data_IF_122251351847
#
_entry.id   IF_122251351847
#
_cell.length_a   1.000
_cell.length_b   1.000
_cell.length_c   1.000
_cell.angle_alpha   90.00
_cell.angle_beta   90.00
_cell.angle_gamma   90.00
#
_symmetry.space_group_name_H-M   'P 1'
#
loop_
_entity.id
_entity.type
_entity.pdbx_description
1 polymer ?
#
# COMPACT_ATOMS: atom_id res chain seq x y z
N UNK A 1 27.55 10.37 -2.02
CA UNK A 1 27.18 9.50 -2.54
C UNK A 1 25.78 9.67 -2.13
N UNK A 2 25.10 9.20 -3.27
CA UNK A 2 23.56 9.40 -3.24
C UNK A 2 23.32 8.30 -2.86
N UNK A 3 22.39 8.14 -1.75
CA UNK A 3 21.77 7.03 -1.41
C UNK A 3 20.89 6.51 -2.01
N UNK A 4 20.39 6.45 -2.87
CA UNK A 4 19.44 5.81 -4.27
C UNK A 4 20.19 4.58 -4.64
N UNK A 5 21.89 4.81 -4.71
CA UNK A 5 22.96 3.67 -5.60
C UNK A 5 23.49 2.87 -4.29
N UNK A 6 22.99 2.65 -3.06
CA UNK A 6 23.80 2.04 -1.88
C UNK A 6 23.84 0.26 -2.68
N UNK A 7 22.08 0.21 -3.44
CA UNK A 7 22.01 -1.52 -3.48
C UNK A 7 22.17 -1.78 -4.94
N UNK A 8 22.31 -0.77 -5.33
CA UNK A 8 22.81 -1.35 -7.17
C UNK A 8 22.51 -1.70 -8.01
N UNK A 9 21.08 -2.09 -7.45
CA UNK A 9 20.01 -2.91 -7.97
C UNK A 9 18.81 -2.11 -8.46
N UNK A 10 18.68 -0.61 -8.42
CA UNK A 10 17.59 -0.24 -8.46
C UNK A 10 17.68 1.29 -9.45
N UNK A 11 17.32 1.49 -10.71
CA UNK A 11 17.33 2.46 -11.46
C UNK A 11 15.86 3.04 -11.54
N UNK A 12 15.82 4.38 -11.00
CA UNK A 12 14.85 5.07 -10.71
C UNK A 12 14.43 5.41 -12.12
N UNK A 13 15.08 5.81 -12.90
CA UNK A 13 14.37 5.67 -14.52
C UNK A 13 13.40 4.91 -15.16
N UNK A 14 13.34 3.81 -14.34
CA UNK A 14 12.53 2.69 -14.84
C UNK A 14 10.87 2.59 -13.54
N UNK A 15 10.73 3.84 -12.90
CA UNK A 15 9.66 3.84 -12.29
C UNK A 15 8.06 3.77 -13.26
N UNK A 16 7.23 3.29 -12.67
CA UNK A 16 6.22 3.70 -13.58
C UNK A 16 5.80 4.65 -13.65
N UNK A 17 5.13 4.72 -14.86
CA UNK A 17 5.44 6.44 -15.40
C UNK A 17 4.06 6.99 -14.86
N UNK A 18 2.97 6.72 -14.17
CA UNK A 18 1.92 6.96 -12.84
C UNK A 18 2.26 7.02 -11.57
N UNK A 19 3.68 7.39 -11.45
CA UNK A 19 4.31 6.87 -10.42
C UNK A 19 4.75 8.81 -9.89
N UNK A 20 4.59 9.09 -9.15
CA UNK A 20 4.85 10.79 -8.32
C UNK A 20 5.86 10.74 -7.29
N UNK A 21 7.18 11.08 -7.65
CA UNK A 21 7.71 11.09 -6.01
C UNK A 21 8.12 12.70 -5.76
N UNK A 22 7.95 12.50 -4.40
CA UNK A 22 8.35 14.34 -4.25
C UNK A 22 10.12 14.19 -3.47
N UNK A 23 10.74 15.78 -3.56
CA UNK A 23 11.86 15.60 -2.80
C UNK A 23 12.55 14.59 -1.78
N UNK A 24 13.88 14.31 -1.76
CA UNK A 24 14.31 13.42 -0.71
C UNK A 24 13.93 12.24 -0.73
N UNK A 25 13.26 11.52 -1.73
CA UNK A 25 12.35 10.46 -1.27
C UNK A 25 13.50 9.14 -1.18
N UNK A 26 13.72 8.09 -0.62
CA UNK A 26 14.39 7.03 -0.78
C UNK A 26 13.78 5.70 -1.19
N UNK A 27 13.79 5.37 -2.49
CA UNK A 27 13.42 3.77 -2.73
C UNK A 27 14.69 2.95 -2.60
N UNK A 28 14.57 1.60 -1.95
CA UNK A 28 15.48 0.95 -1.66
C UNK A 28 15.43 -0.23 -2.63
N UNK A 29 14.62 -0.65 -2.92
CA UNK A 29 14.22 -1.70 -4.49
C UNK A 29 13.00 -1.44 -5.41
N UNK A 30 13.81 -1.79 -6.46
CA UNK A 30 12.72 -2.06 -7.71
C UNK A 30 11.17 -2.95 -7.49
N UNK A 31 11.90 -3.91 -6.58
CA UNK A 31 10.91 -4.93 -6.24
C UNK A 31 9.48 -4.77 -5.26
N UNK A 32 9.61 -3.59 -5.16
CA UNK A 32 8.59 -2.74 -4.37
C UNK A 32 7.04 -2.42 -5.31
N UNK A 33 7.87 -2.35 -6.66
CA UNK A 33 6.64 -2.12 -7.73
C UNK A 33 6.45 -3.55 -8.41
N UNK A 34 6.84 -4.72 -8.07
CA UNK A 34 6.87 -5.67 -8.57
C UNK A 34 4.86 -6.10 -9.31
N UNK A 35 4.21 -5.66 -8.39
CA UNK A 35 2.55 -6.26 -8.47
C UNK A 35 1.76 -4.62 -9.08
N UNK A 36 2.65 -3.47 -8.94
CA UNK A 36 2.11 -1.99 -9.65
C UNK A 36 1.21 -2.18 -10.72
N UNK A 37 -0.14 -2.49 -10.57
CA UNK A 37 -0.79 -2.35 -11.83
C UNK A 37 -1.45 -1.26 -12.12
N UNK A 38 -1.42 -0.25 -11.11
CA UNK A 38 -2.71 0.91 -11.70
C UNK A 38 -2.65 1.22 -12.66
N UNK A 39 -3.81 1.57 -13.50
CA UNK A 39 -3.89 2.58 -14.92
C UNK A 39 -4.44 3.79 -15.11
N UNK A 40 -4.23 4.41 -13.62
CA UNK A 40 -4.96 5.71 -13.24
C UNK A 40 -4.01 7.05 -13.22
N UNK A 41 -4.22 8.07 -13.84
CA UNK A 41 -3.36 9.33 -14.31
C UNK A 41 -2.06 9.20 -13.24
N UNK A 42 -2.36 9.29 -11.81
CA UNK A 42 -1.53 9.07 -10.92
C UNK A 42 -1.91 8.26 -9.78
N UNK A 43 -1.07 6.61 -9.91
CA UNK A 43 -1.46 5.59 -9.05
C UNK A 43 -0.55 5.35 -8.32
N UNK A 44 0.44 6.26 -7.69
CA UNK A 44 1.18 6.51 -7.07
C UNK A 44 1.62 7.95 -6.46
N UNK A 45 1.50 8.45 -5.20
CA UNK A 45 2.04 9.48 -5.07
C UNK A 45 2.72 9.57 -3.81
N UNK A 46 4.30 9.94 -3.50
CA UNK A 46 5.00 9.91 -2.23
C UNK A 46 4.95 11.02 -2.06
N UNK A 47 4.78 12.33 -1.16
CA UNK A 47 5.61 13.24 -0.55
C UNK A 47 6.80 13.70 -0.42
N UNK A 48 7.36 14.24 -0.01
CA UNK A 48 9.03 14.84 0.46
C UNK A 48 9.31 13.61 1.47
N UNK A 49 10.71 13.69 1.25
CA UNK A 49 11.21 12.60 2.12
C UNK A 49 10.47 11.29 2.40
N UNK A 50 9.91 10.51 1.58
CA UNK A 50 9.41 9.34 2.11
C UNK A 50 10.49 8.45 1.63
N UNK A 51 10.53 7.39 3.08
CA UNK A 51 11.19 6.81 2.79
C UNK A 51 10.68 5.35 2.76
N UNK A 52 11.15 4.36 1.79
CA UNK A 52 10.52 2.91 1.65
C UNK A 52 11.60 1.97 1.60
N UNK A 53 11.50 0.98 2.28
CA UNK A 53 12.84 0.17 2.70
C UNK A 53 12.17 -1.46 2.17
N UNK A 54 12.92 -2.17 2.35
CA UNK A 54 12.92 -3.58 1.32
C UNK A 54 11.60 -3.96 2.23
N UNK A 55 11.17 -5.48 1.45
CA UNK A 55 9.67 -5.99 1.62
C UNK A 55 8.65 -4.47 1.52
N UNK A 56 8.70 -3.67 1.42
CA UNK A 56 7.55 -2.02 1.29
C UNK A 56 7.00 -2.95 -0.39
N UNK A 57 6.06 -3.32 -0.59
CA UNK A 57 5.17 -3.65 -1.70
C UNK A 57 4.13 -2.98 -1.88
N UNK A 58 3.90 -2.45 -3.36
CA UNK A 58 2.42 -1.42 -3.33
C UNK A 58 1.70 -2.61 -4.84
N UNK A 59 1.42 -3.83 -3.95
CA UNK A 59 0.15 -4.45 -4.93
C UNK A 59 -1.28 -3.70 -4.91
N UNK A 60 -0.99 -2.94 -6.02
CA UNK A 60 -2.10 -1.55 -6.84
C UNK A 60 -2.89 -2.25 -7.90
N UNK A 61 -4.55 -2.88 -8.02
CA UNK A 61 -5.09 -2.93 -9.15
C UNK A 61 -5.25 -1.95 -9.94
N UNK A 62 -5.83 -2.08 -10.95
CA UNK A 62 -5.66 -0.90 -12.18
C UNK A 62 -6.69 0.43 -11.61
N UNK A 63 -7.63 0.03 -10.98
CA UNK A 63 -8.55 1.55 -10.43
C UNK A 63 -7.59 2.09 -9.16
N UNK A 64 -6.97 1.30 -8.62
CA UNK A 64 -5.96 1.30 -6.84
C UNK A 64 -5.29 2.90 -7.12
N UNK A 65 -5.17 3.54 -6.04
CA UNK A 65 -4.54 4.48 -6.11
C UNK A 65 -3.66 4.74 -4.47
N UNK A 66 -2.98 5.05 -4.15
CA UNK A 66 -1.83 4.88 -2.79
C UNK A 66 -1.20 6.46 -2.94
N UNK A 67 -1.70 7.19 -1.82
CA UNK A 67 -1.23 8.30 -1.67
C UNK A 67 -0.10 8.24 -0.42
N UNK A 68 1.20 8.75 -0.12
CA UNK A 68 1.97 8.78 0.91
C UNK A 68 2.50 9.95 1.57
N UNK A 69 2.02 10.65 2.05
CA UNK A 69 2.39 11.82 2.66
C UNK A 69 3.66 11.97 3.04
N UNK A 70 4.24 13.42 3.38
CA UNK A 70 5.84 13.47 3.78
C UNK A 70 5.75 13.27 4.63
N UNK A 71 7.96 12.88 4.65
CA UNK A 71 8.36 12.62 6.40
C UNK A 71 7.87 10.89 6.54
N UNK A 72 7.22 10.33 6.10
CA UNK A 72 6.60 8.82 6.15
C UNK A 72 7.76 7.95 6.00
N UNK A 73 7.87 6.67 6.89
CA UNK A 73 8.54 5.92 6.80
C UNK A 73 7.96 4.76 6.76
N UNK A 74 8.33 3.65 5.66
CA UNK A 74 7.93 2.72 5.62
C UNK A 74 8.82 1.73 5.67
N UNK A 75 8.64 0.77 6.26
CA UNK A 75 9.61 -0.73 6.51
C UNK A 75 8.89 -1.95 6.51
N UNK A 76 8.94 -2.61 4.95
CA UNK A 76 8.20 -3.56 4.78
C UNK A 76 6.60 -3.65 5.24
N UNK A 77 5.78 -2.76 4.51
CA UNK A 77 4.40 -2.63 4.25
C UNK A 77 4.18 -3.11 3.25
N UNK A 78 2.83 -3.68 3.25
CA UNK A 78 2.28 -4.51 2.16
C UNK A 78 1.03 -3.52 1.70
N UNK A 79 0.75 -2.99 0.99
CA UNK A 79 -0.25 -2.02 0.37
C UNK A 79 -0.91 -2.86 -1.04
N UNK A 80 -2.25 -3.39 -0.17
CA UNK A 80 -3.39 -4.17 -1.12
C UNK A 80 -4.06 -3.27 -1.28
N UNK A 81 -4.24 -2.58 -2.50
CA UNK A 81 -5.05 -1.21 -2.66
C UNK A 81 -5.65 -1.86 -4.32
N UNK A 82 -7.28 -1.99 -4.04
CA UNK A 82 -8.25 -2.10 -4.92
C UNK A 82 -8.65 -0.29 -5.52
N UNK A 83 -9.06 0.26 -4.16
CA UNK A 83 -9.49 1.73 -4.88
C UNK A 83 -9.31 2.74 -4.33
N UNK A 84 -8.34 2.66 -2.91
CA UNK A 84 -7.78 4.10 -2.40
C UNK A 84 -7.65 3.34 -0.99
N UNK A 85 -5.57 4.21 -0.87
CA UNK A 85 -5.47 4.09 0.44
C UNK A 85 -4.27 5.41 0.53
N UNK A 86 -4.65 5.64 1.72
CA UNK A 86 -4.02 7.13 2.09
C UNK A 86 -3.03 7.44 3.55
N UNK A 87 -2.68 7.73 3.26
CA UNK A 87 -1.06 7.99 4.63
C UNK A 87 -0.94 9.29 4.82
N UNK A 88 -1.42 10.07 5.74
CA UNK A 88 -0.99 11.63 5.84
C UNK A 88 0.86 11.77 6.51
N UNK A 89 1.25 12.65 7.08
CA UNK A 89 2.66 12.93 7.01
C UNK A 89 3.40 12.22 8.31
N UNK A 90 4.38 12.07 8.13
CA UNK A 90 5.16 11.28 9.35
C UNK A 90 5.01 10.16 10.14
N UNK A 91 3.89 9.91 9.29
CA UNK A 91 3.65 7.96 9.67
C UNK A 91 4.57 7.13 9.63
N UNK A 92 5.18 5.83 10.28
CA UNK A 92 5.65 5.02 10.53
C UNK A 92 4.73 3.94 10.18
N UNK A 93 5.44 3.16 9.24
CA UNK A 93 4.80 1.89 8.80
C UNK A 93 5.72 0.82 9.60
N UNK A 94 5.99 -0.04 10.32
CA UNK A 94 6.71 -1.33 11.01
C UNK A 94 6.56 -2.24 9.85
N UNK A 95 7.52 -3.05 10.04
CA UNK A 95 7.63 -4.34 9.23
C UNK A 95 6.29 -5.24 9.43
N UNK A 96 5.76 -5.90 8.08
CA UNK A 96 5.06 -6.58 8.00
C UNK A 96 3.77 -6.22 8.31
N UNK A 97 3.56 -5.07 8.03
CA UNK A 97 1.94 -4.72 8.29
C UNK A 97 1.52 -4.59 7.01
N UNK A 98 0.38 -4.85 6.92
CA UNK A 98 -1.03 -4.95 5.85
C UNK A 98 -1.59 -3.89 5.94
N UNK A 99 -1.81 -3.48 5.15
CA UNK A 99 -3.02 -1.93 4.62
C UNK A 99 -3.91 -2.56 3.71
N UNK A 100 -5.17 -2.98 3.75
CA UNK A 100 -6.04 -3.62 2.72
C UNK A 100 -6.89 -2.68 2.41
N UNK A 101 -7.58 -2.37 1.41
CA UNK A 101 -8.74 -1.56 1.30
C UNK A 101 -9.99 -2.57 0.25
N UNK A 102 -9.37 -3.94 0.48
CA UNK A 102 -10.78 -4.99 -0.14
C UNK A 102 -10.60 -6.21 0.88
N UNK A 103 -11.24 -6.81 -0.02
CA UNK A 103 -11.70 -8.59 0.88
C UNK A 103 -10.12 -9.22 -0.31
N UNK A 104 -9.99 -8.49 -1.33
CA UNK A 104 -9.66 -8.72 -2.70
C UNK A 104 -9.81 -10.95 -3.48
N UNK A 105 -10.54 -11.68 -2.59
CA UNK A 105 -11.34 -12.30 -3.39
C UNK A 105 -12.92 -12.47 -2.63
N UNK A 106 -14.02 -12.80 -3.71
CA UNK A 106 -15.51 -12.95 -3.56
C UNK A 106 -15.77 -13.33 -2.41
N UNK A 107 -16.85 -13.34 -1.34
CA UNK A 107 -17.20 -13.78 -0.58
C UNK A 107 -17.83 -15.53 -0.75
N UNK A 108 -18.48 -14.78 -1.93
CA UNK A 108 -19.44 -16.00 -2.41
C UNK A 108 -18.74 -17.17 -3.33
N UNK A 109 -18.85 -18.64 -2.61
CA UNK A 109 -18.23 -19.27 -3.11
C UNK A 109 -17.85 -19.66 -4.66
N UNK A 110 -19.13 -19.78 -5.51
CA UNK A 110 -19.10 -19.67 -6.88
C UNK A 110 -18.37 -18.49 -7.63
N UNK A 111 -17.96 -17.24 -6.84
CA UNK A 111 -17.27 -16.30 -7.42
C UNK A 111 -16.12 -16.90 -7.31
N UNK A 112 -15.55 -16.80 -5.89
CA UNK A 112 -14.44 -16.91 -5.61
C UNK A 112 -14.06 -18.11 -5.89
N UNK A 113 -14.47 -19.21 -6.86
CA UNK A 113 -13.75 -19.87 -7.38
C UNK A 113 -13.68 -19.58 -9.04
N UNK A 114 -14.36 -18.64 -9.97
CA UNK A 114 -14.29 -18.25 -10.61
C UNK A 114 -12.73 -17.10 -10.84
N UNK A 115 -12.90 -16.42 -9.23
CA UNK A 115 -11.89 -15.38 -9.48
C UNK A 115 -10.25 -16.50 -8.77
N UNK A 116 -10.69 -17.53 -8.28
CA UNK A 116 -9.13 -18.51 -7.94
C UNK A 116 -8.98 -19.14 -10.11
N UNK A 117 -9.91 -19.30 -10.54
CA UNK A 117 -9.52 -19.69 -11.63
C UNK A 117 -9.04 -18.36 -12.78
N UNK A 118 -9.43 -17.13 -12.70
CA UNK A 118 -8.70 -15.86 -13.40
C UNK A 118 -7.49 -15.93 -12.87
N UNK A 119 -6.80 -15.97 -11.77
CA UNK A 119 -5.93 -15.52 -10.90
C UNK A 119 -4.40 -16.52 -11.10
N UNK A 120 -4.96 -18.02 -11.72
CA UNK A 120 -3.84 -19.38 -11.92
C UNK A 120 -3.40 -18.92 -12.86
N UNK A 121 -2.33 -19.11 -13.14
CA UNK A 121 -1.22 -19.48 -14.26
C UNK A 121 -2.28 -19.55 -15.54
N UNK A 122 -1.81 -18.51 -16.76
CA UNK A 122 -2.71 -18.59 -18.10
C UNK A 122 -4.03 -18.25 -17.85
N UNK A 123 -4.71 -17.95 -16.36
CA UNK A 123 -5.81 -17.02 -16.44
C UNK A 123 -6.50 -16.01 -17.07
N UNK A 124 -7.18 -15.57 -17.56
CA UNK A 124 -7.41 -14.10 -17.80
C UNK A 124 -8.11 -13.39 -16.25
N UNK A 125 -6.98 -12.46 -16.00
CA UNK A 125 -7.27 -11.19 -14.59
C UNK A 125 -8.40 -10.21 -14.64
N UNK A 126 -9.08 -10.06 -16.39
CA UNK A 126 -9.89 -9.72 -16.60
C UNK A 126 -11.22 -9.78 -16.54
N UNK A 127 -11.35 -11.35 -16.56
CA UNK A 127 -12.55 -11.60 -15.69
C UNK A 127 -12.85 -11.79 -14.44
N UNK A 128 -11.94 -11.32 -13.58
CA UNK A 128 -12.12 -11.14 -11.82
C UNK A 128 -13.38 -10.83 -11.44
N UNK A 129 -14.19 -11.40 -10.97
CA UNK A 129 -15.64 -11.03 -10.25
C UNK A 129 -15.02 -9.72 -9.35
N UNK A 130 -16.38 -8.90 -9.33
CA UNK A 130 -16.05 -7.27 -8.75
C UNK A 130 -16.01 -7.92 -7.07
N UNK A 131 -14.78 -7.35 -6.25
CA UNK A 131 -15.08 -7.41 -5.32
C UNK A 131 -15.40 -6.31 -4.28
N UNK A 132 -16.00 -6.14 -3.22
CA UNK A 132 -16.44 -4.47 -2.55
C UNK A 132 -14.81 -3.99 -2.34
N UNK A 133 -14.71 -2.92 -2.48
CA UNK A 133 -13.15 -1.95 -1.65
C UNK A 133 -14.03 -1.05 -0.75
N UNK A 134 -12.88 -0.41 0.26
CA UNK A 134 -13.67 0.84 0.82
C UNK A 134 -12.36 1.23 1.53
N UNK A 135 -12.47 2.86 1.17
CA UNK A 135 -11.06 3.62 1.21
C UNK A 135 -10.46 3.51 2.70
N UNK A 136 -8.99 3.34 3.29
CA UNK A 136 -8.60 3.47 3.85
C UNK A 136 -7.68 4.92 4.08
N UNK A 137 -7.80 5.42 5.66
CA UNK A 137 -7.29 6.11 5.60
C UNK A 137 -6.48 6.44 6.88
N UNK A 138 -5.37 6.74 7.29
CA UNK A 138 -4.00 7.20 8.11
C UNK A 138 -3.79 8.12 8.09
N UNK A 139 -4.47 9.16 9.04
CA UNK A 139 -3.98 10.32 9.22
C UNK A 139 -2.59 10.51 9.55
N UNK A 140 -2.12 11.97 9.67
CA UNK A 140 -0.79 12.43 10.15
C UNK A 140 -0.12 11.78 11.44
N UNK A 141 1.43 12.01 11.64
CA UNK A 141 1.62 11.24 13.08
C UNK A 141 0.90 9.85 13.61
N UNK A 142 0.70 8.81 12.51
CA UNK A 142 0.17 7.62 13.34
C UNK A 142 1.43 6.80 13.39
N UNK A 143 1.77 5.55 14.41
CA UNK A 143 2.45 4.75 14.15
C UNK A 143 1.92 3.64 14.04
N UNK A 144 2.05 2.32 13.11
CA UNK A 144 1.60 1.10 13.17
C UNK A 144 2.73 0.41 13.42
N UNK A 145 2.24 -0.50 14.55
CA UNK A 145 3.64 -1.61 14.99
C UNK A 145 3.57 -2.91 13.87
N UNK A 146 4.54 -3.39 14.47
CA UNK A 146 4.85 -4.86 13.62
C UNK A 146 3.94 -6.04 13.39
N UNK A 147 4.09 -6.26 12.04
CA UNK A 147 2.66 -7.43 11.86
C UNK A 147 0.82 -7.28 12.19
N UNK A 148 0.97 -5.16 12.26
CA UNK A 148 -0.20 -5.26 12.50
C UNK A 148 -1.63 -5.15 11.18
N UNK A 149 -2.58 -5.64 11.00
CA UNK A 149 -3.17 -5.65 9.93
C UNK A 149 -4.60 -4.70 9.98
N UNK A 150 -4.52 -3.30 8.73
CA UNK A 150 -5.82 -2.47 9.10
C UNK A 150 -6.18 -2.97 7.42
N UNK A 151 -8.24 -3.15 8.15
CA UNK A 151 -8.86 -3.67 6.58
C UNK A 151 -9.32 -1.99 6.47
N UNK A 152 -10.48 -3.02 5.41
CA UNK A 152 -10.88 -1.98 4.51
C UNK A 152 -12.08 -1.10 5.22
N UNK A 153 -12.38 0.28 4.82
CA UNK A 153 -12.91 0.92 5.65
C UNK A 153 -12.53 1.83 6.49
N UNK A 154 -11.32 1.75 7.01
CA UNK A 154 -10.46 2.21 8.40
C UNK A 154 -10.42 3.59 7.92
N UNK A 155 -10.34 4.15 8.96
CA UNK A 155 -9.98 5.42 9.93
C UNK A 155 -8.86 5.45 10.60
N UNK A 156 -7.43 5.67 10.70
CA UNK A 156 -6.61 5.42 11.84
C UNK A 156 -6.87 7.28 12.18
N UNK A 157 -6.94 7.83 13.06
CA UNK A 157 -6.56 9.52 13.79
C UNK A 157 -5.49 9.64 14.08
N UNK A 158 -5.56 10.84 13.34
CA UNK A 158 -4.18 11.51 13.70
C UNK A 158 -3.28 11.34 14.99
N UNK A 159 -2.01 10.98 15.49
CA UNK A 159 -1.31 10.40 16.41
C UNK A 159 -1.73 9.16 16.66
N UNK A 160 -2.77 8.43 16.49
CA UNK A 160 -2.65 7.11 16.70
C UNK A 160 -1.70 6.12 16.83
N UNK A 161 -1.84 5.13 18.30
CA UNK A 161 -0.98 3.97 17.60
C UNK A 161 -0.90 2.77 17.81
N UNK A 162 -1.36 2.34 16.61
CA UNK A 162 -1.46 0.55 16.93
C UNK A 162 -0.36 -0.22 16.87
N UNK A 163 -1.02 -1.41 18.17
CA UNK A 163 0.12 -2.10 18.51
C UNK A 163 0.25 -3.28 17.43
N UNK A 164 1.49 -3.58 17.88
CA UNK A 164 2.01 -5.01 17.00
C UNK A 164 0.82 -6.28 17.09
N UNK A 165 1.16 -6.78 16.00
CA UNK A 165 -0.25 -8.08 15.62
C UNK A 165 -1.56 -7.96 15.52
N UNK A 166 -1.88 -6.22 15.66
CA UNK A 166 -3.53 -5.59 15.97
C UNK A 166 -4.11 -5.96 14.69
N UNK A 167 -5.19 -6.28 14.61
CA UNK A 167 -5.94 -6.21 13.82
C UNK A 167 -6.93 -5.18 14.02
N UNK A 168 -6.76 -4.22 12.94
CA UNK A 168 -8.08 -2.81 12.94
C UNK A 168 -8.53 -3.12 11.91
N UNK A 169 -10.08 -3.19 12.69
CA UNK A 169 -11.24 -3.67 11.67
C UNK A 169 -12.39 -2.56 11.66
N UNK A 170 -11.98 -1.89 12.18
CA UNK A 170 -13.03 0.07 12.76
C UNK A 170 -12.19 1.29 13.10
N UNK A 171 -12.29 2.31 12.81
CA UNK A 171 -12.03 3.60 13.34
C UNK A 171 -11.30 3.49 13.99
N UNK A 172 -9.90 4.36 14.20
CA UNK A 172 -8.97 4.60 15.69
C UNK A 172 -8.93 5.92 16.09
N UNK A 173 -9.67 6.65 16.94
CA UNK A 173 -9.42 7.70 17.35
C UNK A 173 -8.21 8.40 17.29
N UNK A 174 -8.19 9.71 17.37
CA UNK A 174 -7.26 10.35 17.26
C UNK A 174 -5.94 10.17 18.45
N UNK A 175 -4.46 9.69 18.91
CA UNK A 175 -4.24 10.05 20.02
C UNK A 175 -4.42 8.77 21.17
N UNK A 176 -4.45 7.59 20.69
CA UNK A 176 -4.89 6.24 21.27
C UNK A 176 -3.51 5.21 20.59
#
# INVERSE_FOLDING_TARGET
MDMREITGHWDYHALPANVRLGRDCFLERKASFARFRSTQPVGLTLGDNVNVYTWTEFNVEPAGVVEVGSGTLLVGAHFMCAERISLGKRVVVSYHVTIADSDFHPRDPVARRVDALANAPGGDRWTRPRVESQPVVIEDDVWIGIGAIVLKGVTIGRGARILAGAVVTRDVPPGL
#
